data_IF_104743010914
#
_entry.id   IF_104743010914
#
_cell.length_a   1.000
_cell.length_b   1.000
_cell.length_c   1.000
_cell.angle_alpha   90.00
_cell.angle_beta   90.00
_cell.angle_gamma   90.00
#
_symmetry.space_group_name_H-M   'P 1'
#
loop_
_entity.id
_entity.type
_entity.pdbx_description
1 polymer ?
#
# COMPACT_ATOMS: atom_id res chain seq x y z
N UNK A 1 55.22 37.31 -51.80
CA UNK A 1 54.90 37.62 -49.83
C UNK A 1 54.02 36.83 -49.35
N UNK A 2 53.67 35.43 -49.70
CA UNK A 2 52.12 34.73 -49.28
C UNK A 2 52.74 34.49 -47.76
N UNK A 3 51.42 35.22 -47.04
CA UNK A 3 51.44 34.82 -45.13
C UNK A 3 50.30 33.35 -45.38
N UNK A 4 51.14 32.34 -45.40
CA UNK A 4 49.86 31.26 -44.80
C UNK A 4 49.46 31.37 -43.40
N UNK A 5 48.43 31.71 -42.96
CA UNK A 5 47.63 31.58 -41.78
C UNK A 5 47.15 30.03 -41.15
N UNK A 6 47.54 29.54 -40.65
CA UNK A 6 47.36 28.75 -39.97
C UNK A 6 46.58 28.38 -38.63
N UNK A 7 45.08 28.36 -38.90
CA UNK A 7 44.56 28.22 -37.45
C UNK A 7 44.40 27.15 -37.13
N UNK A 8 44.80 26.43 -35.58
CA UNK A 8 44.56 25.16 -34.79
C UNK A 8 43.06 25.27 -34.22
N UNK A 9 42.56 24.68 -34.53
CA UNK A 9 41.62 24.47 -33.56
C UNK A 9 41.78 23.47 -32.34
N UNK A 10 41.68 24.06 -30.95
CA UNK A 10 41.50 23.34 -30.20
C UNK A 10 40.12 22.74 -29.84
N UNK A 11 40.02 21.76 -30.20
CA UNK A 11 38.81 21.15 -29.52
C UNK A 11 38.62 20.74 -28.04
N UNK A 12 38.27 21.55 -27.08
CA UNK A 12 38.16 21.34 -25.77
C UNK A 12 37.23 19.58 -25.68
N UNK A 13 37.82 18.36 -25.09
CA UNK A 13 36.52 17.34 -24.47
C UNK A 13 36.33 17.78 -23.35
N UNK A 14 35.12 18.34 -23.38
CA UNK A 14 34.62 18.07 -22.04
C UNK A 14 34.18 16.69 -21.57
N UNK A 15 34.92 15.72 -20.99
CA UNK A 15 34.82 14.83 -20.37
C UNK A 15 33.14 14.85 -19.14
N UNK A 16 31.97 14.38 -19.78
CA UNK A 16 31.21 14.47 -18.40
C UNK A 16 31.60 13.56 -18.08
N UNK A 17 31.61 13.12 -16.77
CA UNK A 17 32.44 11.90 -15.74
C UNK A 17 30.74 11.33 -15.84
N UNK A 18 30.79 10.34 -16.74
CA UNK A 18 29.30 9.41 -16.34
C UNK A 18 28.83 9.31 -14.80
N UNK A 19 28.26 9.67 -13.75
CA UNK A 19 28.13 9.15 -12.58
C UNK A 19 27.16 7.73 -12.60
N UNK A 20 28.04 6.88 -11.77
CA UNK A 20 28.05 5.10 -12.02
C UNK A 20 26.43 5.23 -11.98
N UNK A 21 25.37 4.64 -12.46
CA UNK A 21 24.11 4.04 -11.84
C UNK A 21 23.90 2.90 -11.04
N UNK A 22 23.61 3.68 -9.51
CA UNK A 22 23.60 2.52 -8.65
C UNK A 22 22.57 1.81 -8.48
N UNK A 23 22.20 0.55 -8.48
CA UNK A 23 20.90 -0.21 -7.95
C UNK A 23 20.92 -0.01 -6.67
N UNK A 24 19.76 0.27 -5.98
CA UNK A 24 19.02 0.65 -4.77
C UNK A 24 19.71 -0.26 -3.37
N UNK A 25 19.67 -1.25 -3.55
CA UNK A 25 20.19 -2.15 -3.01
C UNK A 25 21.83 -1.49 -2.38
N UNK A 26 22.49 -1.40 -3.67
CA UNK A 26 24.17 -0.92 -3.18
C UNK A 26 24.14 0.31 -2.41
N UNK A 27 23.06 1.28 -3.00
CA UNK A 27 22.73 2.27 -1.90
C UNK A 27 22.98 2.51 -0.57
N UNK A 28 21.78 1.29 -0.58
CA UNK A 28 21.04 1.39 0.85
C UNK A 28 22.15 0.38 1.51
N UNK A 29 22.77 -0.07 1.47
CA UNK A 29 24.42 -0.57 1.53
C UNK A 29 25.55 -0.13 1.63
N UNK A 30 26.10 0.29 0.48
CA UNK A 30 26.96 1.04 1.10
C UNK A 30 27.23 2.36 0.80
N UNK A 31 26.43 3.26 1.11
CA UNK A 31 26.65 4.75 0.71
C UNK A 31 26.46 5.36 2.15
N UNK A 32 26.56 6.84 2.13
CA UNK A 32 26.32 7.53 3.84
C UNK A 32 25.42 8.42 3.45
N UNK A 33 24.34 9.17 4.48
CA UNK A 33 24.00 10.20 4.64
C UNK A 33 24.59 11.21 4.04
N UNK A 34 24.55 12.01 2.99
CA UNK A 34 24.97 13.40 2.80
C UNK A 34 25.73 12.60 1.24
N UNK A 35 26.15 11.68 0.62
CA UNK A 35 26.51 10.81 -0.45
C UNK A 35 25.42 11.77 -1.23
N UNK A 36 26.10 11.73 -2.40
CA UNK A 36 25.34 11.93 -3.56
C UNK A 36 25.16 11.33 -4.45
N UNK A 37 23.81 10.35 -4.75
CA UNK A 37 24.06 9.19 -5.72
C UNK A 37 23.37 8.95 -6.81
N UNK A 38 22.93 8.80 -7.81
CA UNK A 38 21.65 8.16 -9.13
C UNK A 38 21.63 6.54 -9.23
N UNK A 39 20.13 6.84 -8.30
CA UNK A 39 19.02 5.78 -8.74
C UNK A 39 18.46 5.41 -9.49
N UNK A 40 17.97 4.16 -10.17
CA UNK A 40 17.11 3.92 -11.59
C UNK A 40 16.09 3.17 -11.00
N UNK A 41 15.05 3.42 -11.40
CA UNK A 41 13.66 2.47 -11.08
C UNK A 41 12.34 2.73 -11.80
N UNK A 42 11.21 2.01 -10.86
CA UNK A 42 9.98 2.29 -11.48
C UNK A 42 9.25 2.72 -10.20
N UNK A 43 8.70 3.94 -10.31
CA UNK A 43 7.77 4.21 -9.44
C UNK A 43 6.05 3.81 -9.03
N UNK A 44 6.53 3.46 -7.81
CA UNK A 44 5.69 2.58 -7.00
C UNK A 44 4.44 2.98 -6.48
N UNK A 45 4.40 4.79 -6.48
CA UNK A 45 3.38 5.35 -5.31
C UNK A 45 3.40 6.60 -6.19
N UNK A 46 1.75 7.12 -5.70
CA UNK A 46 1.49 8.32 -6.28
C UNK A 46 1.55 9.34 -5.02
N UNK A 47 0.72 10.49 -5.00
CA UNK A 47 0.26 11.72 -4.63
C UNK A 47 -0.78 11.55 -3.43
N UNK A 48 -1.45 9.91 -3.08
CA UNK A 48 -1.99 9.64 -2.01
C UNK A 48 -0.86 9.31 -0.34
N UNK A 49 0.40 9.22 -0.82
CA UNK A 49 1.28 9.09 -0.09
C UNK A 49 2.04 10.70 0.01
N UNK A 50 1.46 11.75 -0.11
CA UNK A 50 1.95 12.79 0.04
C UNK A 50 3.24 13.04 -1.45
N UNK A 51 4.18 14.10 -1.08
CA UNK A 51 5.27 14.53 -2.17
C UNK A 51 6.18 13.59 -1.61
N UNK A 52 5.94 12.55 -1.27
CA UNK A 52 7.35 11.40 -1.03
C UNK A 52 6.72 10.32 -2.55
N UNK A 53 7.51 10.18 -3.37
CA UNK A 53 7.55 9.11 -4.13
C UNK A 53 8.65 7.58 -4.01
N UNK A 54 8.38 6.63 -3.99
CA UNK A 54 9.01 5.27 -3.75
C UNK A 54 9.21 5.00 -5.36
N UNK A 55 10.40 4.39 -5.47
CA UNK A 55 11.43 3.90 -6.63
C UNK A 55 11.59 2.66 -5.98
N UNK A 56 11.51 1.51 -6.78
CA UNK A 56 12.17 0.47 -7.22
C UNK A 56 12.45 -0.46 -8.10
N UNK A 57 13.90 -1.16 -7.61
CA UNK A 57 14.70 -1.76 -8.85
C UNK A 57 14.30 -3.10 -8.38
N UNK A 58 14.94 -4.07 -9.00
CA UNK A 58 15.23 -5.53 -8.99
C UNK A 58 15.68 -5.98 -7.76
N UNK A 59 15.98 -4.76 -7.41
CA UNK A 59 17.22 -5.51 -5.57
C UNK A 59 16.68 -4.97 -4.62
N UNK A 60 15.72 -3.61 -4.82
CA UNK A 60 15.45 -2.79 -3.56
C UNK A 60 14.67 -1.79 -3.89
N UNK A 61 13.81 -1.33 -2.45
CA UNK A 61 13.33 0.04 -2.90
C UNK A 61 13.51 1.23 -2.30
N UNK A 62 13.37 2.83 -2.47
CA UNK A 62 13.64 3.85 -1.54
C UNK A 62 12.97 4.36 -2.06
N UNK A 63 12.62 5.80 -0.61
CA UNK A 63 11.85 7.08 -0.93
C UNK A 63 12.61 7.76 -1.85
N UNK A 64 11.76 8.55 -2.66
CA UNK A 64 12.48 9.85 -3.28
C UNK A 64 11.60 10.79 -2.63
N UNK A 65 12.85 12.59 -1.88
CA UNK A 65 11.70 13.02 -1.31
C UNK A 65 12.20 14.55 -2.20
N UNK A 66 11.29 15.36 -2.89
CA UNK A 66 11.64 16.17 -3.77
C UNK A 66 11.63 17.36 -2.96
N UNK A 67 11.78 17.61 -1.39
CA UNK A 67 11.37 18.89 -0.95
C UNK A 67 9.99 19.30 -0.40
N UNK A 68 9.64 20.59 -1.52
CA UNK A 68 8.07 21.23 -0.73
C UNK A 68 7.17 20.03 -1.99
N UNK A 69 7.59 19.97 -3.33
CA UNK A 69 6.87 19.38 -4.24
C UNK A 69 7.62 19.13 -5.59
N UNK A 70 7.13 18.44 -6.40
CA UNK A 70 7.61 18.57 -7.74
C UNK A 70 7.85 19.46 -8.39
N UNK A 71 6.84 20.75 -8.67
CA UNK A 71 6.69 21.28 -9.39
C UNK A 71 7.57 21.96 -10.08
N UNK A 72 8.98 21.91 -9.78
CA UNK A 72 10.69 22.28 -10.02
C UNK A 72 10.90 21.08 -11.36
N UNK A 73 10.26 20.07 -11.50
CA UNK A 73 10.50 19.63 -12.54
C UNK A 73 9.62 18.98 -13.76
N UNK A 74 10.08 18.26 -14.72
CA UNK A 74 9.07 18.46 -15.74
C UNK A 74 7.51 17.97 -15.60
N UNK A 75 8.03 16.80 -14.62
CA UNK A 75 6.80 16.02 -14.68
C UNK A 75 6.61 15.74 -12.95
N UNK A 76 5.15 15.67 -12.29
CA UNK A 76 5.29 14.74 -11.04
C UNK A 76 5.26 13.16 -11.19
N UNK A 77 5.96 12.37 -10.54
CA UNK A 77 6.27 11.29 -11.17
C UNK A 77 5.05 10.31 -10.41
N UNK A 78 4.36 9.03 -11.10
CA UNK A 78 3.02 8.51 -11.13
C UNK A 78 3.46 6.77 -10.97
N UNK A 79 2.69 6.39 -10.43
CA UNK A 79 2.44 4.85 -10.83
C UNK A 79 3.34 4.28 -11.80
N UNK A 80 4.46 4.14 -11.75
CA UNK A 80 4.39 2.62 -13.34
C UNK A 80 5.62 3.96 -13.88
N UNK A 81 5.76 5.18 -13.75
CA UNK A 81 6.99 5.67 -14.48
C UNK A 81 8.21 4.95 -14.41
N UNK A 82 8.85 4.96 -14.97
CA UNK A 82 10.42 4.14 -15.25
C UNK A 82 11.11 5.88 -15.02
N UNK A 83 12.06 6.01 -14.23
CA UNK A 83 12.95 7.38 -14.42
C UNK A 83 14.18 6.86 -13.82
N UNK A 84 15.04 7.54 -13.33
CA UNK A 84 16.30 8.68 -12.88
C UNK A 84 15.97 9.08 -11.67
N UNK A 85 16.98 9.59 -10.67
CA UNK A 85 16.56 10.21 -9.68
C UNK A 85 18.19 10.59 -9.09
N UNK A 86 19.02 11.58 -9.29
CA UNK A 86 19.91 12.28 -8.52
C UNK A 86 20.01 12.99 -7.36
N UNK A 87 20.31 12.90 -6.69
CA UNK A 87 20.31 13.58 -4.92
C UNK A 87 20.80 13.25 -4.17
N UNK A 88 20.96 13.70 -2.82
CA UNK A 88 21.70 13.36 -1.58
C UNK A 88 21.04 12.52 -0.38
N UNK A 89 21.53 11.50 -0.21
CA UNK A 89 20.94 10.29 0.72
C UNK A 89 20.76 11.33 1.79
N UNK A 90 19.92 11.10 2.50
CA UNK A 90 19.02 11.77 3.58
C UNK A 90 18.27 10.73 4.31
N UNK A 91 18.25 10.76 5.54
CA UNK A 91 17.31 9.71 6.49
C UNK A 91 15.71 11.29 7.69
N UNK A 92 14.95 10.95 7.02
CA UNK A 92 13.59 10.90 8.20
C UNK A 92 13.22 10.24 9.31
N UNK A 93 13.30 10.42 10.38
CA UNK A 93 12.67 9.64 11.20
C UNK A 93 13.26 7.39 10.66
N UNK A 94 13.85 7.70 10.65
CA UNK A 94 14.55 6.33 10.04
C UNK A 94 14.32 6.03 8.59
N UNK A 95 13.10 6.69 8.06
CA UNK A 95 13.01 6.39 6.39
C UNK A 95 14.49 6.91 5.56
N UNK A 96 15.13 6.35 4.82
CA UNK A 96 16.02 6.16 4.06
C UNK A 96 15.30 6.94 2.72
N UNK A 97 15.98 8.33 2.50
CA UNK A 97 15.73 9.09 1.25
C UNK A 97 16.62 9.41 -0.13
N UNK A 98 16.13 9.58 -1.08
CA UNK A 98 16.78 10.49 -1.58
C UNK A 98 16.22 11.51 -2.02
N UNK A 99 17.23 12.74 -1.22
CA UNK A 99 16.66 14.14 -1.29
C UNK A 99 16.58 15.03 0.14
N UNK A 100 15.81 15.89 0.80
CA UNK A 100 15.42 16.97 -0.15
C UNK A 100 16.13 17.73 -1.38
N UNK A 101 17.22 17.55 -2.01
CA UNK A 101 18.19 18.36 -2.79
C UNK A 101 18.70 17.48 -4.08
N UNK A 102 16.86 17.23 -4.63
CA UNK A 102 17.18 16.47 -5.86
C UNK A 102 17.86 17.84 -6.91
N UNK A 103 18.96 16.74 -7.72
CA UNK A 103 20.10 17.53 -8.44
C UNK A 103 19.36 17.24 -9.93
N UNK A 104 18.72 16.20 -10.49
CA UNK A 104 18.02 15.54 -11.81
C UNK A 104 16.90 14.30 -11.51
N UNK A 105 16.29 14.71 -12.49
CA UNK A 105 15.02 13.76 -12.79
C UNK A 105 14.44 13.50 -14.09
N UNK A 106 14.97 12.31 -14.41
CA UNK A 106 15.09 11.37 -16.17
C UNK A 106 14.01 11.20 -16.18
N UNK A 107 13.07 11.33 -16.69
CA UNK A 107 11.98 10.13 -17.44
C UNK A 107 12.23 9.36 -18.37
N UNK A 108 12.49 8.19 -18.29
CA UNK A 108 12.25 7.07 -19.52
C UNK A 108 10.78 6.56 -19.98
N UNK A 109 9.94 7.23 -20.00
CA UNK A 109 8.37 6.42 -20.23
C UNK A 109 7.90 5.62 -18.96
N UNK A 110 6.94 4.46 -19.68
CA UNK A 110 6.54 3.29 -18.46
C UNK A 110 7.17 2.15 -18.57
N UNK A 111 7.25 2.22 -17.02
CA UNK A 111 8.29 0.60 -16.71
C UNK A 111 7.33 -0.27 -16.44
N UNK A 112 7.69 -1.02 -16.27
CA UNK A 112 7.19 -2.32 -15.72
C UNK A 112 6.77 -2.55 -13.93
N UNK A 113 5.93 -2.60 -13.59
CA UNK A 113 5.60 -2.49 -12.03
C UNK A 113 6.23 -3.61 -11.02
N UNK A 114 7.15 -3.37 -10.12
CA UNK A 114 7.44 -4.83 -9.71
C UNK A 114 6.20 -5.59 -9.30
N UNK A 115 6.29 -6.99 -9.23
CA UNK A 115 5.52 -7.64 -8.73
C UNK A 115 5.65 -7.49 -7.13
N UNK A 116 4.30 -7.30 -6.32
CA UNK A 116 4.06 -7.16 -4.75
C UNK A 116 4.79 -8.53 -4.51
N UNK A 117 5.96 -8.58 -3.27
CA UNK A 117 6.13 -9.37 -2.70
C UNK A 117 5.79 -10.09 -1.76
N UNK A 118 5.01 -10.98 -1.35
CA UNK A 118 4.22 -11.87 -0.43
C UNK A 118 5.51 -11.85 0.99
N UNK A 119 4.26 -11.26 2.17
CA UNK A 119 5.37 -11.49 3.34
C UNK A 119 4.33 -11.18 4.52
N UNK A 120 4.71 -11.79 5.90
CA UNK A 120 3.77 -11.38 7.26
C UNK A 120 4.20 -10.25 7.80
N UNK A 121 3.34 -9.85 9.04
CA UNK A 121 3.65 -8.67 9.56
C UNK A 121 5.01 -8.57 10.17
N UNK A 122 5.50 -9.62 10.38
CA UNK A 122 6.68 -9.56 11.36
C UNK A 122 8.07 -9.50 10.31
N UNK A 123 7.84 -9.75 8.97
CA UNK A 123 8.72 -9.51 8.04
C UNK A 123 8.70 -7.68 7.22
N UNK A 124 8.17 -7.11 7.94
CA UNK A 124 8.01 -5.61 7.64
C UNK A 124 9.56 -5.17 8.42
N UNK A 125 10.72 -4.74 7.72
CA UNK A 125 12.06 -4.53 8.23
C UNK A 125 12.83 -3.70 7.46
N UNK A 126 14.07 -3.41 7.78
CA UNK A 126 14.59 -2.86 7.02
C UNK A 126 14.75 -3.08 5.14
N UNK A 127 15.18 -4.52 5.64
CA UNK A 127 15.51 -4.91 3.91
C UNK A 127 14.58 -4.55 2.86
N UNK A 128 13.19 -4.31 3.67
CA UNK A 128 11.86 -4.09 3.04
C UNK A 128 11.62 -2.97 2.70
N UNK A 129 12.27 -2.17 3.48
CA UNK A 129 11.75 -0.44 3.48
C UNK A 129 11.66 -0.21 1.96
N UNK A 130 11.22 0.95 1.74
CA UNK A 130 10.55 1.29 -0.25
C UNK A 130 9.89 0.29 -1.00
N UNK A 131 9.74 -1.26 -0.27
CA UNK A 131 9.13 -1.89 -1.69
C UNK A 131 7.54 -2.27 -1.30
N UNK A 132 6.84 -1.90 -2.62
CA UNK A 132 6.18 -2.90 -2.79
C UNK A 132 5.32 -4.25 -2.26
N UNK A 133 4.92 -4.55 -1.48
CA UNK A 133 4.64 -6.14 -0.52
C UNK A 133 2.96 -6.13 -0.80
N UNK A 134 3.11 -7.36 -0.40
CA UNK A 134 1.56 -7.73 -0.37
C UNK A 134 1.18 -8.52 1.14
N UNK A 135 0.16 -8.37 1.96
CA UNK A 135 -0.06 -9.29 3.08
C UNK A 135 -1.44 -9.95 3.10
N UNK A 136 -1.49 -11.25 2.78
CA UNK A 136 -2.56 -11.80 2.82
C UNK A 136 -3.30 -11.85 4.38
N UNK A 137 -4.88 -12.02 4.21
CA UNK A 137 -5.47 -12.14 5.12
C UNK A 137 -5.62 -11.78 6.26
N UNK A 138 -5.46 -9.86 5.97
CA UNK A 138 -5.66 -8.68 6.88
C UNK A 138 -6.66 -8.70 7.32
N UNK A 139 -7.09 -8.47 8.63
CA UNK A 139 -8.23 -7.92 9.49
C UNK A 139 -7.68 -7.08 10.29
N UNK A 140 -8.95 -5.74 10.39
CA UNK A 140 -9.07 -4.69 11.46
C UNK A 140 -9.34 -5.02 12.57
N UNK A 141 -8.95 -4.77 13.70
CA UNK A 141 -9.44 -4.86 14.96
C UNK A 141 -10.38 -3.49 15.46
N UNK A 142 -10.29 -2.60 14.77
CA UNK A 142 -11.46 -0.99 14.67
C UNK A 142 -12.38 -1.35 13.39
N UNK A 143 -12.60 -1.95 12.78
CA UNK A 143 -13.78 -2.39 11.85
C UNK A 143 -14.94 -1.18 11.82
N UNK A 144 -15.03 -0.73 11.27
CA UNK A 144 -16.57 -0.32 11.24
C UNK A 144 -15.95 1.28 11.20
N UNK A 145 -14.80 1.60 11.82
CA UNK A 145 -14.07 3.19 12.19
C UNK A 145 -13.94 4.02 10.85
N UNK A 146 -14.04 5.02 10.63
CA UNK A 146 -13.79 5.59 9.80
C UNK A 146 -12.51 6.00 10.03
N UNK A 147 -11.94 5.73 8.77
CA UNK A 147 -10.44 6.31 8.10
C UNK A 147 -10.23 8.12 8.31
N UNK A 148 -9.24 8.39 9.47
CA UNK A 148 -8.64 9.66 9.19
C UNK A 148 -6.84 9.89 8.87
N UNK A 149 -6.78 10.89 8.11
CA UNK A 149 -5.99 11.30 7.55
C UNK A 149 -4.71 11.10 9.03
N UNK A 150 -3.04 11.50 8.64
CA UNK A 150 -2.35 11.47 9.17
C UNK A 150 -2.28 10.56 10.82
N UNK A 151 -3.13 9.26 10.15
CA UNK A 151 -3.33 8.16 11.69
C UNK A 151 -2.77 7.21 11.00
N UNK A 152 -2.62 5.94 12.30
CA UNK A 152 -2.43 4.76 12.07
C UNK A 152 -3.42 3.83 12.51
N UNK A 153 -3.34 2.62 11.73
CA UNK A 153 -4.32 1.60 12.29
C UNK A 153 -3.95 0.66 12.59
N UNK A 154 -4.33 -0.50 13.56
CA UNK A 154 -3.53 -1.85 13.45
C UNK A 154 -4.41 -2.31 12.97
N UNK A 155 -3.49 -3.71 12.37
CA UNK A 155 -4.20 -4.76 11.18
C UNK A 155 -3.51 -6.15 12.23
N UNK A 156 -3.93 -7.52 11.65
CA UNK A 156 -4.02 -8.56 12.08
C UNK A 156 -3.68 -9.46 11.19
N UNK A 157 -2.82 -10.04 10.81
CA UNK A 157 -2.51 -11.11 9.61
C UNK A 157 -1.29 -12.30 10.11
N UNK A 158 -2.08 -13.83 10.08
CA UNK A 158 -1.05 -14.64 10.24
C UNK A 158 -1.10 -15.22 11.53
N UNK A 159 -1.72 -14.66 12.22
CA UNK A 159 -1.18 -14.52 13.88
C UNK A 159 -0.54 -13.47 14.60
N UNK A 160 0.16 -12.58 13.61
CA UNK A 160 0.83 -11.41 13.51
C UNK A 160 -0.26 -10.51 13.57
N UNK A 161 0.64 -8.69 14.39
CA UNK A 161 0.24 -7.86 14.22
C UNK A 161 1.36 -6.93 13.22
N UNK A 162 0.45 -6.12 12.99
CA UNK A 162 1.48 -4.83 11.73
C UNK A 162 0.79 -3.54 12.28
N UNK A 163 0.60 -2.49 11.33
CA UNK A 163 0.36 -1.14 11.48
C UNK A 163 0.71 -0.27 9.98
N UNK A 164 -0.79 0.43 9.62
CA UNK A 164 -1.05 0.75 8.39
C UNK A 164 -0.50 2.55 8.73
N UNK A 165 -0.28 3.07 7.89
CA UNK A 165 0.00 4.48 8.11
C UNK A 165 -1.20 5.27 6.91
N UNK A 166 -2.21 5.68 7.05
CA UNK A 166 -2.62 6.97 5.89
C UNK A 166 -2.55 8.18 6.25
N UNK A 167 -1.76 8.77 5.11
CA UNK A 167 -1.21 10.37 4.66
C UNK A 167 -3.16 10.77 4.63
N UNK A 168 -3.12 12.21 4.72
CA UNK A 168 -4.28 13.07 4.79
C UNK A 168 -4.62 13.25 3.11
N UNK A 169 -3.81 13.07 2.39
CA UNK A 169 -3.90 12.80 0.86
C UNK A 169 -4.60 11.80 0.59
N UNK A 170 -4.58 10.71 1.23
CA UNK A 170 -4.90 9.11 0.87
C UNK A 170 -5.91 9.05 0.96
N UNK A 171 -6.70 8.62 -0.56
CA UNK A 171 -8.22 8.51 -1.03
C UNK A 171 -9.08 7.36 -0.19
N UNK A 172 -8.15 6.27 0.86
CA UNK A 172 -8.68 5.88 2.06
C UNK A 172 -9.63 6.36 3.06
N UNK A 173 -9.09 8.16 3.13
CA UNK A 173 -9.60 9.23 3.94
C UNK A 173 -11.07 9.17 3.90
N UNK A 174 -11.83 8.97 4.93
CA UNK A 174 -13.49 8.91 4.95
C UNK A 174 -14.22 7.58 3.95
N UNK A 175 -13.33 6.64 4.22
CA UNK A 175 -13.88 5.40 4.14
C UNK A 175 -13.46 4.56 4.93
N UNK A 176 -14.65 3.75 5.38
CA UNK A 176 -14.68 2.73 6.73
C UNK A 176 -13.56 1.43 7.03
N UNK A 177 -12.69 1.28 7.92
CA UNK A 177 -12.22 0.20 7.94
C UNK A 177 -12.52 -0.69 7.60
N UNK A 178 -12.65 -2.15 6.39
CA UNK A 178 -13.85 -3.21 6.27
C UNK A 178 -13.13 -4.11 7.68
N UNK A 179 -14.46 -4.47 7.85
CA UNK A 179 -15.39 -5.40 8.49
C UNK A 179 -14.48 -7.33 7.57
N UNK A 180 -13.94 -6.86 6.42
CA UNK A 180 -13.85 -8.23 5.74
C UNK A 180 -12.36 -8.78 5.93
N UNK A 181 -12.08 -9.96 5.65
CA UNK A 181 -10.71 -10.12 5.58
C UNK A 181 -10.30 -9.56 4.04
N UNK A 182 -8.91 -8.87 3.79
CA UNK A 182 -8.10 -8.41 2.86
C UNK A 182 -7.47 -9.13 2.49
N UNK A 183 -6.81 -9.21 1.56
CA UNK A 183 -5.13 -9.47 0.31
C UNK A 183 -4.54 -7.81 0.93
N UNK A 184 -4.08 -7.12 1.45
CA UNK A 184 -3.74 -5.83 1.50
C UNK A 184 -2.02 -5.62 0.73
N UNK A 185 -1.94 -4.76 -0.14
CA UNK A 185 -1.01 -3.90 -0.76
C UNK A 185 -0.55 -3.07 -0.23
N UNK A 186 0.51 -2.73 -0.57
CA UNK A 186 1.78 -1.03 0.11
C UNK A 186 3.04 -1.21 -0.12
N UNK A 187 3.19 0.09 0.80
CA UNK A 187 5.13 0.20 0.79
C UNK A 187 4.88 -0.06 2.11
N UNK A 188 6.72 -0.36 2.31
CA UNK A 188 7.27 -0.82 3.51
C UNK A 188 7.83 0.45 3.73
N UNK A 189 7.08 1.27 4.98
CA UNK A 189 7.95 2.44 5.49
C UNK A 189 8.25 2.63 7.03
N UNK A 190 8.88 3.12 7.10
CA UNK A 190 9.48 3.45 8.35
C UNK A 190 9.01 5.29 8.87
N UNK A 191 8.70 5.22 10.27
CA UNK A 191 8.51 6.29 11.06
C UNK A 191 8.45 6.08 12.58
N UNK A 192 10.34 6.16 13.11
CA UNK A 192 10.49 6.20 14.04
C UNK A 192 11.16 7.05 14.94
N UNK A 193 11.41 7.81 16.34
CA UNK A 193 12.39 8.74 16.49
C UNK A 193 13.76 8.84 16.99
N UNK A 194 13.51 7.46 16.61
CA UNK A 194 15.26 6.53 17.01
C UNK A 194 16.01 5.88 16.49
N UNK A 195 15.14 5.54 15.37
CA UNK A 195 16.03 5.23 14.21
C UNK A 195 15.78 3.77 13.83
N UNK A 196 15.09 2.73 15.26
CA UNK A 196 15.26 1.61 15.00
C UNK A 196 13.58 1.53 15.23
N UNK A 197 12.97 0.20 13.98
CA UNK A 197 11.46 -0.33 14.21
C UNK A 197 10.71 0.73 13.57
N UNK A 198 9.41 1.22 14.46
CA UNK A 198 8.29 1.87 13.94
C UNK A 198 7.98 1.51 12.46
N UNK A 199 8.45 0.47 11.72
CA UNK A 199 7.86 0.01 10.18
C UNK A 199 6.06 -0.23 9.49
N UNK A 200 6.08 0.41 9.40
CA UNK A 200 4.67 0.67 8.41
C UNK A 200 4.41 0.20 7.35
N UNK A 201 2.84 -0.31 7.01
CA UNK A 201 2.40 -0.39 5.44
C UNK A 201 1.40 0.80 5.33
N UNK A 202 2.18 1.33 3.99
CA UNK A 202 1.30 2.51 3.36
C UNK A 202 0.51 2.03 2.52
N UNK A 203 -0.41 1.60 2.33
CA UNK A 203 -1.29 1.56 1.02
C UNK A 203 -1.33 2.67 0.72
N UNK A 204 -1.45 2.26 -0.44
CA UNK A 204 -1.80 3.56 -1.86
C UNK A 204 -3.37 4.18 -2.32
N UNK A 205 -4.03 3.36 -1.76
CA UNK A 205 -5.85 3.77 -1.95
C UNK A 205 -6.69 2.57 -1.84
N UNK A 206 -7.72 2.87 -1.62
CA UNK A 206 -9.10 1.55 -2.11
C UNK A 206 -8.49 0.31 -2.30
N UNK A 207 -7.71 0.65 -4.19
CA UNK A 207 -7.70 -0.50 -4.32
C UNK A 207 -6.08 -1.54 -3.89
N UNK A 208 -5.43 -1.14 -2.93
CA UNK A 208 -4.45 -1.65 -2.63
C UNK A 208 -5.60 -2.99 -1.08
N UNK A 209 -6.52 -2.53 -0.69
CA UNK A 209 -7.38 -3.14 0.08
C UNK A 209 -8.15 -4.22 -0.59
N UNK A 210 -8.07 -5.61 -0.97
CA UNK A 210 -8.47 -6.17 -1.71
C UNK A 210 -9.45 -7.69 -1.00
N UNK A 211 -10.70 -7.51 -1.31
CA UNK A 211 -11.13 -8.62 -0.90
C UNK A 211 -10.81 -9.98 -1.16
N UNK A 212 -10.53 -10.54 -0.03
CA UNK A 212 -9.80 -12.06 0.59
C UNK A 212 -10.82 -12.79 -0.15
N UNK A 213 -12.21 -12.83 -0.28
CA UNK A 213 -13.29 -13.34 -0.81
C UNK A 213 -14.79 -12.51 -1.07
N UNK A 214 -15.04 -12.93 -2.45
CA UNK A 214 -16.10 -12.31 -3.39
C UNK A 214 -17.09 -11.98 -2.08
N UNK A 215 -17.34 -12.55 -1.29
CA UNK A 215 -18.13 -12.15 -0.23
C UNK A 215 -17.91 -12.12 1.37
N UNK A 216 -18.39 -11.30 2.28
CA UNK A 216 -18.05 -10.90 3.42
C UNK A 216 -19.33 -10.28 3.94
N UNK A 217 -19.08 -10.92 5.63
CA UNK A 217 -20.55 -10.69 6.51
C UNK A 217 -19.65 -8.52 7.02
N UNK A 218 -20.11 -8.36 7.14
CA UNK A 218 -20.06 -6.81 7.62
C UNK A 218 -20.50 -6.52 8.98
N UNK A 219 -21.51 -7.31 9.37
CA UNK A 219 -22.09 -7.46 10.97
C UNK A 219 -22.49 -8.97 11.06
N UNK A 220 -22.40 -9.16 12.74
CA UNK A 220 -22.59 -10.70 13.61
C UNK A 220 -23.95 -10.21 13.63
N UNK A 221 -24.47 -11.92 13.10
CA UNK A 221 -25.66 -12.90 13.09
C UNK A 221 -26.30 -12.38 14.07
N UNK A 222 -27.39 -11.47 13.74
CA UNK A 222 -28.25 -10.87 15.20
C UNK A 222 -29.65 -11.88 15.22
N UNK A 223 -30.11 -12.61 16.46
CA UNK A 223 -31.23 -12.86 16.62
C UNK A 223 -32.76 -12.40 17.22
N UNK A 224 -33.42 -12.07 16.47
CA UNK A 224 -34.60 -11.17 17.41
C UNK A 224 -35.67 -11.91 17.23
N UNK A 225 -37.01 -11.41 17.58
CA UNK A 225 -38.48 -11.98 17.47
C UNK A 225 -38.75 -13.28 18.43
N UNK A 226 -37.91 -13.82 19.22
CA UNK A 226 -37.19 -14.98 19.70
C UNK A 226 -39.00 -15.68 20.27
N UNK A 227 -39.56 -16.50 19.67
CA UNK A 227 -40.84 -17.45 20.54
C UNK A 227 -40.51 -18.86 20.27
N UNK A 228 -41.42 -19.46 21.06
CA UNK A 228 -41.06 -20.57 21.08
C UNK A 228 -41.16 -21.60 20.04
N UNK A 229 -41.48 -21.34 19.00
CA UNK A 229 -41.57 -22.08 17.38
C UNK A 229 -41.17 -21.34 16.48
N UNK A 230 -40.40 -20.10 16.73
CA UNK A 230 -40.06 -19.41 15.63
C UNK A 230 -39.05 -18.48 16.28
N UNK A 231 -38.01 -17.75 15.56
CA UNK A 231 -37.56 -16.19 15.67
C UNK A 231 -36.80 -16.01 14.19
N UNK A 232 -36.16 -14.72 14.17
CA UNK A 232 -36.09 -13.88 12.76
C UNK A 232 -34.36 -13.76 13.23
N UNK A 233 -33.33 -14.21 12.12
CA UNK A 233 -32.24 -13.93 11.91
C UNK A 233 -32.01 -12.75 11.15
N UNK A 234 -30.76 -11.50 11.16
CA UNK A 234 -30.65 -10.88 10.15
C UNK A 234 -29.44 -10.46 10.42
N UNK A 235 -28.02 -9.94 9.21
CA UNK A 235 -26.76 -9.74 9.41
C UNK A 235 -26.66 -9.02 8.06
N UNK A 236 -26.04 -8.61 7.68
CA UNK A 236 -25.53 -7.44 6.87
C UNK A 236 -23.69 -8.08 5.95
N UNK A 237 -24.20 -7.92 4.65
CA UNK A 237 -22.46 -8.56 3.78
C UNK A 237 -22.21 -7.53 2.83
N UNK A 238 -20.49 -7.20 2.47
CA UNK A 238 -20.70 -6.13 1.58
C UNK A 238 -20.76 -5.77 0.18
N UNK A 239 -21.55 -6.88 -0.13
CA UNK A 239 -22.20 -6.81 -1.70
C UNK A 239 -23.53 -7.43 -1.35
N UNK A 240 -24.21 -6.78 -2.40
CA UNK A 240 -25.61 -7.25 -2.56
C UNK A 240 -25.41 -9.03 -3.05
N UNK A 241 -26.14 -9.95 -2.38
CA UNK A 241 -26.43 -11.24 -2.67
C UNK A 241 -27.40 -11.72 -2.38
N UNK A 242 -28.00 -12.89 -2.61
CA UNK A 242 -28.85 -13.85 -2.18
C UNK A 242 -28.31 -14.54 -0.91
N UNK A 243 -29.03 -14.13 0.60
CA UNK A 243 -28.91 -14.78 1.63
C UNK A 243 -29.41 -16.13 1.89
N UNK A 244 -28.81 -17.36 2.16
CA UNK A 244 -29.51 -18.04 2.68
C UNK A 244 -28.18 -18.80 4.16
N UNK A 245 -29.51 -19.66 4.54
CA UNK A 245 -28.98 -20.12 6.08
C UNK A 245 -29.50 -22.06 5.80
N UNK A 246 -28.42 -22.16 6.24
CA UNK A 246 -28.55 -23.88 7.25
C UNK A 246 -28.77 -24.01 8.26
N UNK A 247 -30.17 -24.72 8.84
CA UNK A 247 -30.09 -24.93 10.25
C UNK A 247 -30.72 -26.61 10.60
N UNK A 248 -30.85 -27.23 11.77
CA UNK A 248 -31.26 -27.89 12.11
C UNK A 248 -31.28 -28.93 13.47
N UNK A 249 -31.25 -30.05 13.86
CA UNK A 249 -31.23 -30.23 14.98
C UNK A 249 -30.07 -31.02 15.54
N UNK A 250 -29.23 -31.51 14.65
CA UNK A 250 -27.94 -32.06 14.74
C UNK A 250 -26.77 -31.06 13.67
N UNK A 251 -25.36 -31.51 14.18
CA UNK A 251 -24.56 -30.75 13.33
C UNK A 251 -24.44 -30.87 11.65
N UNK A 252 -25.30 -32.13 11.55
CA UNK A 252 -25.89 -32.06 10.01
C UNK A 252 -26.61 -30.96 9.51
N UNK A 253 -26.81 -29.95 10.37
CA UNK A 253 -27.99 -29.06 9.88
C UNK A 253 -29.35 -30.26 8.39
N UNK A 254 -29.67 -29.62 7.63
CA UNK A 254 -30.50 -30.52 6.49
C UNK A 254 -31.81 -29.44 5.94
N UNK A 255 -31.73 -28.25 6.87
CA UNK A 255 -33.01 -27.62 6.25
C UNK A 255 -32.45 -26.01 5.73
N UNK A 256 -32.82 -25.68 4.50
CA UNK A 256 -32.46 -24.53 4.37
C UNK A 256 -33.42 -23.70 4.43
N UNK A 257 -33.03 -22.17 4.76
CA UNK A 257 -34.00 -21.02 4.49
C UNK A 257 -33.27 -20.03 4.00
N UNK A 258 -34.30 -19.25 2.74
CA UNK A 258 -33.63 -18.25 2.23
C UNK A 258 -33.82 -16.83 2.70
N UNK A 259 -33.31 -15.51 2.62
CA UNK A 259 -33.58 -14.22 3.56
C UNK A 259 -34.66 -13.58 2.47
N UNK A 260 -35.69 -13.26 2.76
CA UNK A 260 -37.32 -12.58 2.54
C UNK A 260 -36.68 -11.42 1.30
N UNK A 261 -35.93 -10.76 1.42
CA UNK A 261 -34.86 -9.31 1.14
C UNK A 261 -34.33 -9.25 -0.07
N UNK A 262 -34.17 -10.69 -1.18
CA UNK A 262 -33.35 -11.17 -2.23
C UNK A 262 -31.74 -10.11 -2.19
N UNK A 263 -31.66 -9.99 -3.42
CA UNK A 263 -30.37 -9.87 -3.74
C UNK A 263 -30.39 -8.02 -3.28
N UNK A 264 -29.47 -8.28 -1.78
CA UNK A 264 -29.36 -6.81 -1.44
C UNK A 264 -28.05 -7.05 -0.21
N UNK A 265 -27.16 -6.26 0.78
CA UNK A 265 -26.70 -6.13 1.43
C UNK A 265 -26.75 -6.35 3.04
N UNK A 266 -28.20 -6.39 2.81
CA UNK A 266 -29.34 -6.42 4.17
C UNK A 266 -30.23 -7.99 4.35
N UNK A 267 -29.98 -8.56 4.82
CA UNK A 267 -30.64 -10.05 4.96
C UNK A 267 -31.80 -9.99 6.36
N UNK A 268 -32.60 -10.61 6.00
CA UNK A 268 -33.20 -11.07 7.34
C UNK A 268 -33.90 -12.11 6.95
N UNK A 269 -33.73 -13.38 7.58
CA UNK A 269 -34.37 -15.18 7.57
C UNK A 269 -35.38 -15.16 8.63
N UNK A 270 -36.67 -15.22 8.22
CA UNK A 270 -37.81 -15.72 9.47
C UNK A 270 -38.01 -17.41 9.63
N UNK A 271 -37.77 -17.63 10.55
CA UNK A 271 -38.01 -19.05 10.94
C UNK A 271 -39.46 -19.37 11.47
N UNK A 272 -39.94 -20.27 11.27
CA UNK A 272 -40.78 -20.78 11.66
C UNK A 272 -41.45 -22.29 11.82
N UNK A 273 -42.51 -22.47 12.83
CA UNK A 273 -42.89 -23.46 12.67
C UNK A 273 -41.19 -24.71 13.08
N UNK A 274 -40.40 -24.15 14.52
CA UNK A 274 -40.06 -25.12 14.97
C UNK A 274 -40.24 -25.95 15.90
N UNK A 275 -39.77 -26.13 15.91
CA UNK A 275 -40.00 -27.73 17.38
C UNK A 275 -39.68 -27.12 18.89
N UNK A 276 -40.43 -26.82 19.73
CA UNK A 276 -39.50 -26.51 21.14
C UNK A 276 -38.58 -27.65 21.35
N UNK A 277 -37.21 -27.13 22.03
CA UNK A 277 -36.91 -27.74 22.74
C UNK A 277 -36.60 -28.12 23.90
#
# INVERSE_FOLDING_TARGET
MNLKLTLAFVAATVTTAAVAQNNILDVRENYNIGDVVTVTGVVTSDDNLGSVRYLQDATAGIALYPGADWGDWDATPQIGDSLSVTGEITEYNGLLEVGPNLTAVDFFGAGTLPEPLEITPAQMDESLEGQLVRINGVTFPLAGTFITGNSTYDFNAAGESGVIYVRTSNTLVGEELTGCEVDMLGIVSQFSFDGFGGYQLLPRGPVDLIPASALCYTSPVTQTNLATTSFTLSWTTDLACDGTIEYGLTEDLGTTATAVTGNTPSHVVNLEGLEPG
#
